data_IF_926467270950
#
_entry.id   IF_926467270950
#
_cell.length_a   1.000
_cell.length_b   1.000
_cell.length_c   1.000
_cell.angle_alpha   90.00
_cell.angle_beta   90.00
_cell.angle_gamma   90.00
#
_symmetry.space_group_name_H-M   'P 1'
#
loop_
_entity.id
_entity.type
_entity.pdbx_description
1 polymer ?
#
# COMPACT_ATOMS: atom_id res chain seq x y z
N UNK A 1 -17.15 17.27 -6.76
CA UNK A 1 -17.60 15.83 -5.53
C UNK A 1 -16.64 15.44 -5.61
N UNK A 2 -16.51 15.13 -3.76
CA UNK A 2 -15.60 14.33 -3.49
C UNK A 2 -15.80 12.79 -3.67
N UNK A 3 -15.04 11.71 -3.88
CA UNK A 3 -15.51 10.50 -4.10
C UNK A 3 -14.40 9.76 -3.14
N UNK A 4 -15.29 8.62 -2.71
CA UNK A 4 -13.87 8.01 -1.99
C UNK A 4 -14.24 6.00 -2.28
N UNK A 5 -13.47 5.42 -1.84
CA UNK A 5 -12.82 3.84 -1.88
C UNK A 5 -12.17 3.35 -1.13
N UNK A 6 -13.00 2.04 -0.01
CA UNK A 6 -12.03 1.49 0.31
C UNK A 6 -11.61 0.20 0.11
N UNK A 7 -11.09 -0.71 0.11
CA UNK A 7 -10.88 -1.94 -0.13
C UNK A 7 -11.64 -3.27 0.76
N UNK A 8 -12.49 -4.11 0.79
CA UNK A 8 -12.51 -5.29 1.76
C UNK A 8 -11.45 -6.05 2.49
N UNK A 9 -11.15 -5.72 3.67
CA UNK A 9 -9.57 -6.35 3.92
C UNK A 9 -10.12 -7.44 4.71
N UNK A 10 -9.49 -8.70 4.66
CA UNK A 10 -9.54 -9.68 6.06
C UNK A 10 -9.57 -9.30 7.06
N UNK A 11 -10.16 -9.70 8.47
CA UNK A 11 -10.10 -9.56 9.84
C UNK A 11 -8.39 -9.05 10.07
N UNK A 12 -7.64 -10.37 9.43
CA UNK A 12 -6.01 -9.99 9.65
C UNK A 12 -5.32 -9.36 9.10
N UNK A 13 -5.71 -8.39 7.96
CA UNK A 13 -5.03 -7.59 7.09
C UNK A 13 -4.40 -8.54 5.95
N UNK A 14 -3.99 -7.50 5.07
CA UNK A 14 -3.23 -7.50 3.60
C UNK A 14 -1.68 -7.53 4.20
N UNK A 15 -1.42 -8.84 4.59
CA UNK A 15 0.35 -9.13 4.37
C UNK A 15 0.72 -8.49 3.07
N UNK A 16 2.00 -7.45 3.46
CA UNK A 16 2.63 -6.51 2.45
C UNK A 16 4.29 -7.15 2.67
N UNK A 17 4.63 -6.95 1.47
CA UNK A 17 6.06 -7.39 1.46
C UNK A 17 6.94 -5.73 1.89
N UNK A 18 6.07 -5.04 1.27
CA UNK A 18 6.79 -3.32 1.93
C UNK A 18 5.35 -2.30 1.55
N UNK A 19 5.83 -1.76 2.42
CA UNK A 19 4.97 -0.35 1.71
C UNK A 19 6.34 0.64 2.22
N UNK A 20 6.16 1.81 1.08
CA UNK A 20 6.79 3.42 1.02
C UNK A 20 6.49 4.15 0.01
N UNK A 21 6.15 5.73 0.78
CA UNK A 21 5.54 7.02 -0.01
C UNK A 21 7.46 8.06 -0.15
N UNK A 22 7.37 7.91 -1.50
CA UNK A 22 8.32 8.78 -2.10
C UNK A 22 8.15 10.12 -2.69
N UNK A 23 8.23 11.17 -2.01
CA UNK A 23 8.69 12.30 -2.45
C UNK A 23 9.29 13.07 -3.33
N UNK A 24 9.07 13.20 -4.45
CA UNK A 24 10.05 13.87 -5.44
C UNK A 24 9.63 15.65 -5.35
N UNK A 25 10.30 16.53 -5.13
CA UNK A 25 9.41 17.64 -5.23
C UNK A 25 8.06 18.30 -5.17
N UNK A 26 7.32 18.05 -6.40
CA UNK A 26 5.53 18.07 -6.23
C UNK A 26 5.24 16.59 -6.29
N UNK A 27 5.97 15.96 -6.68
CA UNK A 27 5.47 14.31 -7.14
C UNK A 27 5.39 13.82 -5.76
N UNK A 28 4.78 12.60 -5.48
CA UNK A 28 4.36 12.07 -4.42
C UNK A 28 3.18 10.45 -5.09
N UNK A 29 4.41 9.41 -4.18
CA UNK A 29 3.99 7.99 -4.72
C UNK A 29 4.26 7.83 -3.64
N UNK A 30 3.16 6.34 -3.42
CA UNK A 30 2.67 5.22 -2.75
C UNK A 30 3.05 4.07 -3.50
N UNK A 31 4.03 3.55 -2.97
CA UNK A 31 4.62 1.99 -3.62
C UNK A 31 4.40 1.07 -2.60
N UNK A 32 3.41 0.17 -3.06
CA UNK A 32 2.94 -1.24 -2.21
C UNK A 32 3.41 -2.80 -2.62
N UNK A 33 4.18 -2.77 -2.21
CA UNK A 33 4.54 -4.35 -2.52
C UNK A 33 3.93 -5.56 -2.03
N UNK A 34 3.61 -6.41 -2.53
CA UNK A 34 2.53 -7.49 -1.77
C UNK A 34 3.28 -8.91 -2.26
N UNK A 35 3.65 -9.80 -1.63
CA UNK A 35 3.87 -11.24 -1.78
C UNK A 35 3.28 -11.81 -2.88
N UNK A 36 4.37 -12.19 -4.27
CA UNK A 36 3.78 -12.77 -5.22
C UNK A 36 2.80 -11.68 -6.34
N UNK A 37 2.77 -10.34 -6.28
CA UNK A 37 2.16 -10.10 -6.95
C UNK A 37 3.10 -8.53 -7.31
N UNK A 38 2.73 -8.07 -8.70
CA UNK A 38 3.59 -7.28 -8.98
C UNK A 38 3.32 -5.77 -7.88
N UNK A 39 4.74 -4.79 -7.71
CA UNK A 39 4.33 -3.50 -7.50
C UNK A 39 3.28 -2.50 -7.68
N UNK A 40 2.40 -2.06 -6.65
CA UNK A 40 1.31 -0.72 -6.82
C UNK A 40 1.98 0.22 -6.90
N UNK A 41 1.89 0.92 -7.84
CA UNK A 41 2.25 2.68 -7.80
C UNK A 41 1.15 3.60 -8.18
N UNK A 42 1.28 3.98 -6.85
CA UNK A 42 -0.27 4.78 -6.74
C UNK A 42 0.28 6.44 -6.58
N UNK A 43 0.05 7.39 -7.67
CA UNK A 43 0.23 8.73 -7.21
C UNK A 43 -1.00 9.36 -6.29
N UNK A 44 -0.11 10.28 -5.82
CA UNK A 44 -0.84 10.75 -4.54
C UNK A 44 -0.84 12.29 -4.53
N UNK A 45 -1.91 13.14 -4.15
CA UNK A 45 -1.99 14.32 -3.70
C UNK A 45 -1.58 14.60 -2.43
N UNK A 46 -1.93 13.77 -1.55
CA UNK A 46 -1.79 13.81 0.25
C UNK A 46 -1.36 12.50 0.63
N UNK A 47 -1.03 12.28 1.64
CA UNK A 47 -1.01 10.85 2.43
C UNK A 47 -1.10 11.32 3.89
N UNK A 48 -2.09 10.07 4.36
CA UNK A 48 -1.81 9.68 5.86
C UNK A 48 -1.71 8.55 6.09
N UNK A 49 -0.63 8.31 7.55
CA UNK A 49 -0.17 6.93 7.47
C UNK A 49 -0.42 6.78 9.04
N UNK A 50 -1.58 5.87 9.39
CA UNK A 50 -1.08 5.49 10.93
C UNK A 50 -1.35 4.41 11.12
N UNK A 51 0.37 3.73 12.05
CA UNK A 51 0.84 2.51 12.47
C UNK A 51 0.75 2.22 14.02
N UNK A 52 0.25 0.97 13.73
CA UNK A 52 0.11 0.39 15.38
C UNK A 52 1.12 -0.32 15.61
N UNK A 53 1.56 -0.51 16.74
CA UNK A 53 2.95 -1.15 17.89
C UNK A 53 3.78 -1.65 16.43
N UNK A 54 4.80 -1.80 16.80
CA UNK A 54 5.81 -2.70 16.55
C UNK A 54 6.58 -2.54 14.71
N UNK A 55 5.89 -1.60 14.28
CA UNK A 55 6.08 -0.90 12.95
C UNK A 55 6.92 0.40 12.93
N UNK A 56 8.01 0.22 12.01
CA UNK A 56 9.32 1.09 11.85
C UNK A 56 8.79 1.74 10.59
N UNK A 57 9.08 3.29 11.01
CA UNK A 57 9.91 4.18 9.73
C UNK A 57 11.05 4.63 9.73
N UNK A 58 11.49 4.18 8.55
CA UNK A 58 12.60 4.66 8.18
C UNK A 58 12.28 5.73 7.12
N UNK A 59 13.16 6.88 7.46
CA UNK A 59 13.42 8.36 6.52
C UNK A 59 14.29 7.98 5.97
N UNK A 60 14.71 8.13 4.45
CA UNK A 60 15.55 8.17 3.75
C UNK A 60 15.79 9.49 3.14
N UNK A 61 17.00 10.22 2.95
CA UNK A 61 17.06 10.93 1.92
C UNK A 61 17.61 10.54 0.29
N UNK A 62 16.99 11.08 -0.38
CA UNK A 62 16.90 10.09 -1.88
C UNK A 62 18.44 10.76 -2.66
N UNK A 63 17.92 12.72 -2.23
CA UNK A 63 18.99 13.33 -2.93
C UNK A 63 18.46 14.82 -2.43
N UNK A 64 18.64 16.20 -2.87
CA UNK A 64 18.12 17.42 -2.30
C UNK A 64 17.16 17.56 -1.77
N UNK A 65 15.99 16.66 -2.95
CA UNK A 65 14.63 17.11 -2.93
C UNK A 65 13.51 15.96 -3.42
N UNK A 66 13.79 15.09 -3.06
CA UNK A 66 13.53 13.95 -2.47
C UNK A 66 13.83 13.35 -1.34
N UNK A 67 12.77 12.42 -0.87
CA UNK A 67 12.74 11.41 -0.05
C UNK A 67 11.37 10.37 0.56
N UNK A 68 12.49 9.15 1.17
CA UNK A 68 11.36 8.03 0.82
C UNK A 68 10.81 7.64 2.21
N UNK A 69 10.13 7.43 2.87
CA UNK A 69 9.45 7.16 4.12
C UNK A 69 9.22 5.40 4.12
N UNK A 70 9.77 4.58 4.31
CA UNK A 70 9.62 2.85 4.22
C UNK A 70 9.54 2.46 5.25
N UNK A 71 8.09 2.32 5.74
CA UNK A 71 7.57 1.38 6.82
C UNK A 71 7.86 -0.14 6.58
N UNK A 72 7.81 -0.75 8.09
CA UNK A 72 8.73 -2.29 7.76
C UNK A 72 8.27 -2.46 9.20
N UNK A 73 8.18 -3.54 9.74
CA UNK A 73 8.23 -4.26 11.10
C UNK A 73 8.57 -5.92 10.83
N UNK A 74 9.45 -6.38 12.09
CA UNK A 74 10.74 -7.41 12.21
C UNK A 74 9.81 -8.56 11.62
N UNK A 75 8.08 -8.80 12.09
CA UNK A 75 7.18 -9.82 12.27
C UNK A 75 6.39 -9.63 11.20
N UNK A 76 6.74 -9.36 9.95
CA UNK A 76 6.22 -8.72 8.60
C UNK A 76 4.85 -7.56 9.11
N UNK A 77 4.96 -6.63 7.81
CA UNK A 77 3.81 -5.63 7.97
C UNK A 77 2.48 -6.23 7.22
N UNK A 78 1.58 -5.33 8.10
CA UNK A 78 0.08 -5.81 7.58
C UNK A 78 -0.70 -4.33 7.53
N UNK A 79 -1.32 -4.36 6.09
CA UNK A 79 -1.94 -3.50 5.83
C UNK A 79 -3.81 -3.84 6.63
N UNK A 80 -4.10 -3.35 7.79
CA UNK A 80 -5.09 -3.37 8.12
C UNK A 80 -6.46 -2.12 7.94
N UNK A 81 -5.77 -1.30 6.99
CA UNK A 81 -7.18 -0.14 6.56
C UNK A 81 -6.57 0.69 5.80
N UNK A 82 -7.26 1.05 4.44
CA UNK A 82 -7.23 1.62 3.35
C UNK A 82 -8.05 2.90 3.12
N UNK A 83 -7.97 3.98 2.84
CA UNK A 83 -8.85 5.07 2.44
C UNK A 83 -8.75 5.55 1.68
N UNK A 84 -9.20 5.96 0.06
CA UNK A 84 -8.20 6.45 -0.97
C UNK A 84 -10.09 7.47 -1.41
N UNK A 85 -9.27 9.05 -1.18
CA UNK A 85 -10.63 9.72 -2.25
C UNK A 85 -9.88 10.55 -3.07
N UNK A 86 -10.89 10.95 -3.86
CA UNK A 86 -10.26 11.63 -5.35
C UNK A 86 -11.30 12.72 -5.84
N UNK A 87 -11.23 13.78 -6.38
CA UNK A 87 -11.79 14.78 -7.01
C UNK A 87 -12.42 14.34 -8.68
N UNK A 88 -13.81 14.51 -8.95
CA UNK A 88 -14.65 13.98 -9.93
C UNK A 88 -14.49 14.01 -11.26
N UNK A 89 -13.50 15.13 -11.21
CA UNK A 89 -13.10 16.28 -12.95
C UNK A 89 -12.01 15.14 -13.11
N UNK A 90 -11.66 14.22 -13.39
CA UNK A 90 -10.32 13.76 -14.15
C UNK A 90 -10.60 12.31 -14.54
N UNK A 91 -11.86 11.64 -14.32
CA UNK A 91 -11.94 10.22 -14.23
C UNK A 91 -12.90 9.58 -15.26
N UNK A 92 -12.97 9.31 -16.18
CA UNK A 92 -13.75 8.44 -17.81
C UNK A 92 -14.28 7.01 -17.17
N UNK A 93 -13.64 6.85 -16.45
CA UNK A 93 -13.38 5.13 -16.40
C UNK A 93 -13.55 5.31 -14.74
N UNK A 94 -14.47 4.20 -13.97
CA UNK A 94 -14.73 3.76 -12.53
C UNK A 94 -13.12 4.20 -11.95
N UNK A 95 -13.10 4.76 -11.32
CA UNK A 95 -11.34 4.60 -10.63
C UNK A 95 -11.79 3.25 -9.67
N UNK A 96 -12.93 3.51 -9.16
CA UNK A 96 -13.56 2.00 -8.12
C UNK A 96 -12.77 0.91 -8.38
N UNK A 97 -13.36 0.74 -10.00
CA UNK A 97 -13.44 -0.70 -10.50
C UNK A 97 -11.42 -1.18 -10.49
N UNK A 98 -10.73 -0.13 -11.20
CA UNK A 98 -9.46 -0.10 -10.79
C UNK A 98 -8.46 -0.36 -9.76
N UNK A 99 -9.05 0.54 -8.59
CA UNK A 99 -8.50 -0.48 -7.13
C UNK A 99 -9.43 -0.86 -7.08
N UNK A 100 -10.49 -1.66 -7.37
CA UNK A 100 -10.79 -2.64 -6.87
C UNK A 100 -10.16 -4.16 -7.26
N UNK A 101 -9.99 -3.91 -8.61
CA UNK A 101 -8.70 -4.85 -9.51
C UNK A 101 -7.54 -4.90 -8.63
N UNK A 102 -7.04 -3.44 -8.50
CA UNK A 102 -4.99 -3.38 -8.06
C UNK A 102 -5.88 -4.25 -6.32
N UNK A 103 -6.39 -4.00 -5.91
CA UNK A 103 -6.37 -4.64 -4.55
C UNK A 103 -7.13 -6.08 -4.22
N UNK A 104 -7.88 -6.37 -5.26
CA UNK A 104 -8.81 -7.89 -5.34
C UNK A 104 -7.86 -8.86 -4.96
N UNK A 105 -8.10 -9.99 -5.32
CA UNK A 105 -7.62 -11.31 -5.21
C UNK A 105 -7.07 -11.92 -6.80
N UNK A 106 -7.91 -11.73 -7.54
CA UNK A 106 -7.85 -12.09 -9.00
C UNK A 106 -6.24 -11.26 -9.21
N UNK A 107 -5.66 -12.38 -9.58
CA UNK A 107 -4.28 -12.47 -10.41
C UNK A 107 -4.90 -11.62 -11.80
N UNK A 108 -4.01 -10.38 -12.13
CA UNK A 108 -4.69 -10.13 -13.34
C UNK A 108 -3.28 -10.66 -14.37
N UNK A 109 -4.25 -11.54 -15.13
CA UNK A 109 -3.30 -12.04 -16.20
C UNK A 109 -3.03 -11.19 -16.92
N UNK A 110 -1.60 -11.53 -16.80
CA UNK A 110 -0.09 -10.79 -17.44
C UNK A 110 -0.32 -9.18 -18.24
N UNK A 111 -1.69 -8.70 -17.57
CA UNK A 111 -1.95 -6.96 -17.56
C UNK A 111 -0.71 -5.90 -17.48
N UNK A 112 -0.30 -5.07 -17.83
CA UNK A 112 0.72 -4.18 -17.44
C UNK A 112 0.06 -3.34 -16.32
N UNK A 113 1.08 -3.21 -15.20
CA UNK A 113 0.84 -2.75 -13.87
C UNK A 113 -0.07 -1.69 -14.00
N UNK A 114 -1.57 -1.94 -13.35
CA UNK A 114 -2.51 -0.66 -13.64
C UNK A 114 -1.49 0.54 -13.21
N UNK A 115 -1.88 1.81 -13.92
CA UNK A 115 -1.38 2.99 -13.94
C UNK A 115 -2.58 3.54 -13.54
N UNK A 116 -2.62 4.53 -11.98
CA UNK A 116 -3.54 5.70 -12.00
C UNK A 116 -3.19 6.99 -12.84
N UNK A 117 -3.53 7.47 -13.79
CA UNK A 117 -3.56 8.33 -14.48
C UNK A 117 -3.61 9.59 -13.73
N UNK A 118 -4.26 9.69 -12.46
CA UNK A 118 -3.97 10.80 -11.73
C UNK A 118 -4.04 10.97 -9.64
N UNK A 119 -3.73 11.70 -9.83
CA UNK A 119 -3.16 11.69 -8.15
C UNK A 119 -4.42 11.98 -7.18
N UNK A 120 -4.40 10.87 -6.12
CA UNK A 120 -5.42 10.23 -4.72
C UNK A 120 -4.54 10.79 -3.63
N UNK A 121 -5.93 11.10 -2.72
CA UNK A 121 -5.32 11.28 -1.42
C UNK A 121 -5.46 9.89 -1.08
N UNK A 122 -4.95 8.81 -0.31
CA UNK A 122 -4.25 8.05 0.30
C UNK A 122 -4.29 7.67 2.24
N UNK A 123 -5.30 7.66 2.86
CA UNK A 123 -5.28 7.21 4.63
C UNK A 123 -5.03 5.69 4.59
N UNK A 124 -4.06 5.27 5.40
CA UNK A 124 -2.90 4.19 5.30
C UNK A 124 -3.50 3.99 6.84
N UNK A 125 -3.70 2.53 7.28
CA UNK A 125 -3.27 1.99 8.56
C UNK A 125 -2.35 1.03 8.56
N UNK A 126 -1.66 0.33 9.41
CA UNK A 126 -0.64 -0.17 9.44
C UNK A 126 -0.32 -1.33 10.50
N UNK A 127 -0.11 -2.43 10.95
CA UNK A 127 0.32 -2.77 12.07
C UNK A 127 1.32 -3.62 11.89
N UNK A 128 2.15 -4.18 12.67
CA UNK A 128 3.32 -5.89 12.88
C UNK A 128 2.37 -6.64 12.77
N UNK A 129 2.88 -7.56 11.59
CA UNK A 129 1.95 -8.79 12.05
C UNK A 129 2.32 -9.80 13.20
N UNK A 130 1.93 -11.47 13.10
CA UNK A 130 1.89 -11.91 14.27
C UNK A 130 2.74 -12.85 13.48
N UNK A 131 4.38 -13.21 13.32
CA UNK A 131 4.71 -14.26 13.24
C UNK A 131 4.48 -15.63 13.75
N UNK A 132 3.76 -16.67 12.88
CA UNK A 132 3.35 -17.61 13.19
C UNK A 132 4.73 -18.47 13.11
N UNK A 133 5.47 -18.87 14.23
CA UNK A 133 6.70 -19.38 14.22
C UNK A 133 6.63 -20.71 14.47
N UNK A 134 5.09 -21.13 14.64
CA UNK A 134 4.75 -22.81 15.46
C UNK A 134 4.65 -23.70 14.17
N UNK A 135 5.60 -23.74 13.29
CA UNK A 135 6.09 -24.59 12.32
C UNK A 135 7.84 -24.84 11.95
N UNK A 136 8.51 -24.74 12.83
CA UNK A 136 9.88 -25.30 12.79
C UNK A 136 10.13 -26.13 14.11
N UNK A 137 9.89 -26.49 14.94
CA UNK A 137 9.82 -27.22 16.23
C UNK A 137 9.66 -28.79 16.03
N UNK A 138 8.77 -29.24 15.07
CA UNK A 138 8.09 -30.50 14.99
C UNK A 138 8.80 -31.00 13.77
N UNK A 139 10.08 -31.19 14.02
CA UNK A 139 10.93 -31.96 12.62
C UNK A 139 12.16 -32.06 12.70
N UNK A 140 12.50 -32.14 13.87
CA UNK A 140 13.71 -33.28 14.43
C UNK A 140 13.73 -34.21 15.31
N UNK A 141 13.71 -35.11 14.85
CA UNK A 141 13.96 -36.79 15.35
C UNK A 141 15.02 -36.79 16.59
#
# INVERSE_FOLDING_TARGET
MTREWSPTLPAGGIALAGLSIVGDGKDLEMRVDRPGRTRLVIPLSDAGVSTGEGVTLDVRRIDDRSLSLVYSAPTGLLLTDLHVRWDEDEWTMSLHDVLATLFGTVRPDSSPSPRLDACVRAEVSLSAGLTDRRTEEQGQA
#
